data_IF_715765426517
#
_entry.id   IF_715765426517
#
_cell.length_a   1.000
_cell.length_b   1.000
_cell.length_c   1.000
_cell.angle_alpha   90.00
_cell.angle_beta   90.00
_cell.angle_gamma   90.00
#
_symmetry.space_group_name_H-M   'P 1'
#
loop_
_entity.id
_entity.type
_entity.pdbx_description
1 polymer ?
#
# COMPACT_ATOMS: atom_id res chain seq x y z
N UNK A 1 -27.88 1.17 -16.35
CA UNK A 1 -27.35 0.04 -15.69
C UNK A 1 -26.88 0.36 -14.06
N UNK A 2 -27.72 -0.01 -13.01
CA UNK A 2 -26.84 1.28 -11.77
C UNK A 2 -25.84 -0.12 -11.74
N UNK A 3 -24.43 0.81 -11.33
CA UNK A 3 -23.23 0.29 -11.00
C UNK A 3 -23.04 0.33 -9.61
N UNK A 4 -24.21 0.36 -8.57
CA UNK A 4 -24.03 0.74 -7.22
C UNK A 4 -23.46 -0.36 -6.40
N UNK A 5 -23.63 -1.99 -6.79
CA UNK A 5 -22.57 -2.85 -5.88
C UNK A 5 -22.52 -4.03 -6.86
N UNK A 6 -20.95 -4.18 -6.43
CA UNK A 6 -19.89 -5.09 -7.40
C UNK A 6 -19.95 -6.23 -6.52
N UNK A 7 -20.63 -7.52 -6.47
CA UNK A 7 -20.14 -8.21 -5.12
C UNK A 7 -19.18 -9.13 -6.50
N UNK A 8 -18.05 -9.17 -6.19
CA UNK A 8 -17.09 -9.29 -7.36
C UNK A 8 -16.57 -11.44 -6.83
N UNK A 9 -17.47 -11.60 -7.46
CA UNK A 9 -17.49 -13.35 -8.26
C UNK A 9 -16.30 -13.55 -9.24
N UNK A 10 -16.75 -11.93 -10.13
CA UNK A 10 -16.11 -12.05 -11.49
C UNK A 10 -15.31 -10.49 -11.43
N UNK A 11 -14.10 -10.48 -12.12
CA UNK A 11 -13.45 -9.40 -12.59
C UNK A 11 -14.29 -8.32 -13.07
N UNK A 12 -13.90 -7.19 -12.64
CA UNK A 12 -14.19 -5.96 -13.16
C UNK A 12 -14.34 -5.72 -14.70
N UNK A 13 -14.98 -5.32 -15.54
CA UNK A 13 -15.10 -5.18 -16.62
C UNK A 13 -14.11 -3.77 -16.83
N UNK A 14 -13.84 -3.85 -18.15
CA UNK A 14 -12.66 -2.09 -18.17
C UNK A 14 -13.12 -1.54 -18.33
N UNK A 15 -14.25 -0.97 -18.47
CA UNK A 15 -15.45 -0.05 -17.97
C UNK A 15 -15.03 0.49 -16.52
N UNK A 16 -15.41 -0.69 -15.78
CA UNK A 16 -15.81 -0.49 -14.03
C UNK A 16 -14.22 -0.07 -13.69
N UNK A 17 -13.44 -1.10 -14.07
CA UNK A 17 -11.85 -0.70 -13.55
C UNK A 17 -11.56 0.69 -13.82
N UNK A 18 -11.92 1.64 -14.96
CA UNK A 18 -11.66 2.62 -15.72
C UNK A 18 -12.51 3.53 -14.71
N UNK A 19 -14.07 3.30 -14.63
CA UNK A 19 -14.20 4.71 -13.43
C UNK A 19 -13.85 4.32 -11.89
N UNK A 20 -13.42 3.21 -11.43
CA UNK A 20 -12.62 2.67 -10.12
C UNK A 20 -11.27 4.28 -10.31
N UNK A 21 -10.47 3.47 -11.37
CA UNK A 21 -9.39 4.54 -11.38
C UNK A 21 -9.19 6.11 -11.60
N UNK A 22 -10.84 6.84 -11.97
CA UNK A 22 -10.71 8.13 -11.70
C UNK A 22 -10.74 8.23 -10.07
N UNK A 23 -11.37 6.97 -9.60
CA UNK A 23 -11.47 7.88 -7.73
C UNK A 23 -10.31 7.80 -7.35
N UNK A 24 -9.53 6.54 -7.65
CA UNK A 24 -7.74 6.60 -7.41
C UNK A 24 -6.78 7.82 -8.06
N UNK A 25 -7.28 8.10 -8.89
CA UNK A 25 -6.94 9.09 -9.58
C UNK A 25 -7.04 10.23 -8.77
N UNK A 26 -8.65 10.51 -8.23
CA UNK A 26 -8.90 11.54 -7.38
C UNK A 26 -7.84 11.36 -5.68
N UNK A 27 -7.78 10.93 -5.49
CA UNK A 27 -6.90 10.31 -4.50
C UNK A 27 -5.13 11.05 -4.16
N UNK A 28 -4.81 10.14 -5.77
CA UNK A 28 -3.32 10.65 -5.92
C UNK A 28 -3.39 12.27 -6.27
N UNK A 29 -4.25 13.52 -7.08
CA UNK A 29 -4.21 14.30 -7.35
C UNK A 29 -4.44 15.27 -5.97
N UNK A 30 -5.30 14.48 -4.74
CA UNK A 30 -5.29 15.52 -3.58
C UNK A 30 -3.71 15.00 -2.63
N UNK A 31 -3.02 13.82 -2.74
CA UNK A 31 -2.03 13.67 -1.82
C UNK A 31 -0.73 14.53 -2.60
N UNK A 32 -0.62 14.62 -3.80
CA UNK A 32 0.52 15.09 -4.53
C UNK A 32 0.39 16.74 -4.23
N UNK A 33 -1.10 17.37 -4.25
CA UNK A 33 -1.28 18.93 -4.19
C UNK A 33 -0.64 18.88 -2.45
N UNK A 34 -1.04 18.22 -1.44
CA UNK A 34 -0.62 18.13 -0.10
C UNK A 34 1.20 17.79 -0.17
N UNK A 35 1.63 16.90 -0.41
CA UNK A 35 2.95 16.71 -0.77
C UNK A 35 3.86 17.76 -1.50
N UNK A 36 3.14 18.85 -2.21
CA UNK A 36 3.77 20.12 -2.58
C UNK A 36 3.89 20.96 -1.73
N UNK A 37 2.47 21.55 -1.33
CA UNK A 37 2.56 22.18 -0.19
C UNK A 37 3.01 22.31 0.39
N UNK A 38 3.05 21.09 1.09
CA UNK A 38 3.91 21.14 2.97
C UNK A 38 6.05 20.41 2.71
N UNK A 39 5.57 20.40 1.22
CA UNK A 39 7.62 20.01 0.47
C UNK A 39 7.91 18.68 0.97
N UNK A 40 7.08 18.08 0.76
CA UNK A 40 6.82 16.76 1.04
C UNK A 40 7.22 15.44 0.04
N UNK A 41 8.59 15.01 0.11
CA UNK A 41 8.82 14.15 -1.34
C UNK A 41 8.10 12.79 -1.07
N UNK A 42 7.64 12.41 -2.12
CA UNK A 42 7.10 11.34 -2.53
C UNK A 42 7.48 10.56 -3.97
N UNK A 43 6.85 9.52 -4.08
CA UNK A 43 7.36 8.93 -5.40
C UNK A 43 6.22 7.87 -5.46
N UNK A 44 5.36 7.94 -7.07
CA UNK A 44 4.79 6.53 -7.28
C UNK A 44 5.56 5.26 -7.49
N UNK A 45 5.42 4.27 -7.17
CA UNK A 45 5.83 2.95 -6.82
C UNK A 45 5.26 1.91 -7.33
N UNK A 46 5.86 0.77 -7.32
CA UNK A 46 5.08 -0.33 -7.87
C UNK A 46 4.66 -0.20 -9.51
N UNK A 47 3.55 -0.99 -9.42
CA UNK A 47 2.21 -1.07 -10.34
C UNK A 47 1.77 0.49 -10.67
N UNK A 48 2.16 1.72 -10.18
CA UNK A 48 1.46 2.85 -10.20
C UNK A 48 2.94 3.37 -11.22
N UNK A 49 3.98 3.53 -10.88
CA UNK A 49 5.01 3.74 -11.63
C UNK A 49 5.27 3.12 -12.87
N UNK A 50 4.92 1.89 -12.87
CA UNK A 50 5.18 0.82 -14.17
C UNK A 50 4.06 1.13 -15.10
N UNK A 51 2.68 1.36 -15.01
CA UNK A 51 1.65 2.41 -15.48
C UNK A 51 2.19 3.61 -15.44
N UNK A 52 2.82 4.77 -15.02
CA UNK A 52 3.18 6.03 -15.82
C UNK A 52 4.08 5.56 -16.83
N UNK A 53 5.09 4.77 -16.67
CA UNK A 53 6.10 4.67 -17.51
C UNK A 53 5.20 4.32 -19.02
N UNK A 54 4.85 3.06 -19.20
CA UNK A 54 4.42 2.33 -19.77
C UNK A 54 3.14 2.59 -20.60
N UNK A 55 2.23 2.95 -20.00
CA UNK A 55 0.60 3.67 -20.29
C UNK A 55 0.18 5.12 -20.06
N UNK A 56 0.89 5.74 -19.94
CA UNK A 56 1.15 7.55 -18.95
C UNK A 56 -0.06 7.40 -18.28
N UNK A 57 -0.52 6.64 -17.49
CA UNK A 57 -1.35 6.45 -16.15
C UNK A 57 -1.67 4.72 -15.96
N UNK A 58 -2.74 4.88 -15.80
CA UNK A 58 -3.01 3.48 -14.83
C UNK A 58 -2.48 2.00 -15.71
N UNK A 59 -2.10 0.91 -15.03
CA UNK A 59 -2.22 -0.19 -16.20
C UNK A 59 -4.13 -0.51 -16.40
N UNK A 60 -4.36 -0.90 -17.42
CA UNK A 60 -5.60 -1.06 -18.21
C UNK A 60 -6.71 -2.03 -17.10
N UNK A 61 -5.55 -2.78 -16.36
CA UNK A 61 -6.37 -4.17 -15.52
C UNK A 61 -6.46 -4.01 -14.45
N UNK A 62 -5.49 -2.69 -13.58
CA UNK A 62 -5.34 -2.43 -12.22
C UNK A 62 -5.97 -2.03 -11.85
N UNK A 63 -6.22 -2.31 -10.17
CA UNK A 63 -7.29 -1.99 -8.88
C UNK A 63 -6.77 -1.19 -7.97
N UNK A 64 -5.28 -0.92 -8.03
CA UNK A 64 -4.82 -0.12 -6.88
C UNK A 64 -3.69 0.99 -7.30
N UNK A 65 -3.24 1.84 -6.40
CA UNK A 65 -2.51 2.76 -7.02
C UNK A 65 -1.45 2.63 -4.87
N UNK A 66 0.28 2.92 -5.83
CA UNK A 66 0.88 2.92 -4.78
C UNK A 66 1.54 4.32 -5.00
N UNK A 67 2.15 4.83 -3.75
CA UNK A 67 2.94 5.88 -3.46
C UNK A 67 3.90 5.43 -2.07
N UNK A 68 4.88 5.99 -2.06
CA UNK A 68 5.97 5.71 -1.11
C UNK A 68 6.83 7.37 -0.82
N UNK A 69 7.04 7.21 0.67
CA UNK A 69 7.49 8.87 1.03
C UNK A 69 8.76 8.25 1.57
N UNK A 70 10.06 8.60 1.68
CA UNK A 70 10.98 8.80 2.70
C UNK A 70 10.55 9.22 4.02
N UNK A 71 11.16 7.91 5.00
CA UNK A 71 10.07 7.78 6.45
C UNK A 71 9.94 9.19 7.24
N UNK A 72 10.72 10.11 6.99
CA UNK A 72 10.46 11.26 8.01
C UNK A 72 9.11 11.99 7.36
N UNK A 73 9.29 11.83 5.52
CA UNK A 73 8.36 12.67 5.36
C UNK A 73 7.03 11.70 5.30
N UNK A 74 7.33 10.44 5.27
CA UNK A 74 5.86 9.64 5.28
C UNK A 74 5.34 9.94 7.29
N UNK A 75 6.17 9.99 8.33
CA UNK A 75 5.84 10.12 9.76
C UNK A 75 4.67 11.51 9.52
N UNK A 76 5.20 12.47 8.88
CA UNK A 76 4.82 13.97 8.76
C UNK A 76 3.57 13.87 8.56
N UNK A 77 3.36 13.45 7.20
CA UNK A 77 2.08 12.95 6.40
C UNK A 77 0.95 12.05 7.35
N UNK A 78 1.72 10.89 8.02
CA UNK A 78 0.48 10.84 8.73
C UNK A 78 0.19 11.12 9.53
N UNK A 79 0.79 12.29 10.51
CA UNK A 79 0.07 13.16 11.84
C UNK A 79 -0.32 13.94 11.48
N UNK A 80 0.15 14.53 10.31
CA UNK A 80 -0.83 16.00 10.04
C UNK A 80 -2.29 15.67 8.83
N UNK A 81 -1.95 14.47 7.88
CA UNK A 81 -3.09 14.23 6.94
C UNK A 81 -4.81 14.40 7.12
N UNK A 82 -4.86 14.56 8.61
CA UNK A 82 -6.09 15.50 8.79
C UNK A 82 -6.49 15.92 8.96
N UNK A 83 -5.97 17.11 8.83
CA UNK A 83 -5.54 18.44 8.42
C UNK A 83 -5.40 19.25 7.29
N UNK A 84 -4.57 18.31 6.92
CA UNK A 84 -4.11 18.95 4.94
C UNK A 84 -5.28 17.91 4.31
N UNK A 85 -5.70 16.78 4.64
CA UNK A 85 -6.76 16.29 2.91
C UNK A 85 -7.86 17.02 3.20
N UNK A 86 -8.99 16.91 2.30
CA UNK A 86 -9.93 17.39 2.06
C UNK A 86 -11.07 16.51 2.77
N UNK A 87 -12.11 16.72 3.10
CA UNK A 87 -12.94 15.74 3.97
C UNK A 87 -12.93 13.99 3.55
N UNK A 88 -13.10 14.53 2.31
CA UNK A 88 -13.35 13.75 1.73
C UNK A 88 -12.14 12.07 1.80
N UNK A 89 -11.27 12.55 1.80
CA UNK A 89 -10.67 11.33 1.75
C UNK A 89 -9.66 11.24 3.77
N UNK A 90 -9.11 10.39 3.96
CA UNK A 90 -8.95 9.56 5.08
C UNK A 90 -7.91 9.32 4.98
N UNK A 91 -6.59 9.68 5.85
CA UNK A 91 -5.51 8.61 6.11
C UNK A 91 -5.97 7.53 7.50
N UNK A 92 -5.57 6.63 6.90
CA UNK A 92 -6.30 5.25 7.86
C UNK A 92 -4.80 4.56 8.16
N UNK A 93 -4.36 4.49 9.05
CA UNK A 93 -3.02 3.76 9.40
C UNK A 93 -2.76 3.01 11.05
N UNK A 94 -2.55 2.26 12.11
CA UNK A 94 -2.24 1.19 12.69
C UNK A 94 -2.34 2.59 14.04
N UNK A 95 -1.51 3.92 13.43
CA UNK A 95 -1.14 5.04 14.57
C UNK A 95 -2.48 5.73 14.92
N UNK A 96 -3.59 5.45 14.23
CA UNK A 96 -5.15 6.17 14.71
C UNK A 96 -6.22 4.55 14.61
N UNK A 97 -5.77 3.67 14.32
CA UNK A 97 -6.69 2.44 14.59
C UNK A 97 -6.08 1.31 14.87
N UNK A 98 -6.04 0.76 15.95
CA UNK A 98 -5.25 -0.07 16.55
C UNK A 98 -5.12 -1.49 16.06
N UNK A 99 -6.54 -1.63 15.30
CA UNK A 99 -6.68 -2.80 14.53
C UNK A 99 -6.47 -2.74 13.74
N UNK A 100 -6.09 -1.48 12.66
CA UNK A 100 -5.63 -1.57 11.66
C UNK A 100 -4.74 -2.44 10.59
N UNK A 101 -5.23 -3.62 9.74
CA UNK A 101 -4.28 -4.65 9.91
C UNK A 101 -2.78 -4.50 8.83
N UNK A 102 -2.51 -3.22 8.49
CA UNK A 102 -0.85 -3.11 7.76
C UNK A 102 -0.08 -2.01 8.58
N UNK A 103 1.32 -2.87 8.22
CA UNK A 103 2.41 -1.59 8.15
C UNK A 103 2.63 -0.66 7.82
N UNK A 104 2.02 -0.38 7.04
CA UNK A 104 2.06 0.75 6.08
C UNK A 104 0.39 1.86 5.90
N UNK A 105 0.62 2.88 5.44
CA UNK A 105 -1.03 3.66 5.82
C UNK A 105 -1.80 3.54 4.74
N UNK A 106 -2.77 3.84 4.44
CA UNK A 106 -3.78 3.86 3.49
C UNK A 106 -4.57 5.58 3.19
N UNK A 107 -4.77 5.81 2.11
CA UNK A 107 -5.23 7.72 1.67
C UNK A 107 -7.14 6.71 1.32
N UNK A 108 -7.88 6.94 2.01
CA UNK A 108 -8.76 6.07 1.18
C UNK A 108 -10.19 7.33 1.18
N UNK A 109 -11.06 7.41 0.11
CA UNK A 109 -12.21 7.93 0.03
C UNK A 109 -13.50 7.50 0.53
N UNK A 110 -13.59 8.05 1.55
CA UNK A 110 -14.86 7.70 2.45
C UNK A 110 -16.48 7.81 2.22
N UNK A 111 -16.22 8.32 0.79
CA UNK A 111 -17.74 8.57 0.46
C UNK A 111 -17.96 7.36 -0.59
N UNK A 112 -17.42 6.52 -0.75
CA UNK A 112 -17.13 4.87 -1.12
C UNK A 112 -16.96 3.66 -0.40
N UNK A 113 -17.19 2.08 -0.37
CA UNK A 113 -16.96 0.97 0.08
C UNK A 113 -16.45 -0.20 -0.30
N UNK A 114 -15.35 -0.14 0.15
CA UNK A 114 -14.14 -1.29 -0.17
C UNK A 114 -13.64 -2.05 0.75
N UNK A 115 -14.20 -3.67 0.14
CA UNK A 115 -13.80 -4.48 1.54
C UNK A 115 -12.88 -5.75 0.59
N UNK A 116 -11.46 -5.31 1.65
CA UNK A 116 -10.42 -6.48 0.68
C UNK A 116 -10.76 -7.95 1.20
N UNK A 117 -10.19 -8.51 0.06
CA UNK A 117 -10.06 -9.78 -0.40
C UNK A 117 -8.82 -10.53 0.55
N UNK A 118 -9.37 -10.73 2.12
CA UNK A 118 -8.20 -10.99 2.87
C UNK A 118 -8.76 -12.06 4.29
N UNK A 119 -7.83 -12.78 4.76
CA UNK A 119 -8.25 -13.11 5.29
C UNK A 119 -8.91 -12.99 6.88
N UNK A 120 -8.96 -11.54 6.74
CA UNK A 120 -10.00 -10.52 7.76
C UNK A 120 -11.25 -9.38 6.93
N UNK A 121 -11.77 -9.26 7.32
CA UNK A 121 -12.87 -8.12 6.90
C UNK A 121 -12.06 -7.07 7.56
N UNK A 122 -11.64 -6.16 7.06
CA UNK A 122 -11.29 -4.66 7.00
C UNK A 122 -12.34 -3.74 5.69
N UNK A 123 -13.69 -3.26 6.73
CA UNK A 123 -14.26 -2.17 5.66
C UNK A 123 -13.71 -0.83 5.59
N UNK A 124 -13.72 -0.20 4.78
CA UNK A 124 -13.34 1.43 4.33
C UNK A 124 -13.67 1.98 3.10
N UNK A 125 -13.27 2.81 2.87
CA UNK A 125 -13.02 3.52 1.75
C UNK A 125 -12.14 3.05 0.24
N UNK A 126 -12.24 3.21 -1.14
CA UNK A 126 -11.75 2.72 -1.65
C UNK A 126 -10.01 3.43 -1.64
N UNK A 127 -9.24 3.00 -1.65
CA UNK A 127 -7.68 3.09 -0.90
C UNK A 127 -6.93 3.27 -2.12
N UNK A 128 -5.37 4.27 -2.18
CA UNK A 128 -4.32 4.30 -2.41
C UNK A 128 -3.36 3.55 -1.15
N UNK A 129 -2.23 2.72 -1.74
CA UNK A 129 -1.15 2.25 -0.43
C UNK A 129 0.04 3.35 0.11
N UNK A 130 0.14 3.69 0.73
CA UNK A 130 1.74 4.74 1.21
C UNK A 130 2.19 3.89 2.09
N UNK A 131 3.64 3.66 1.14
CA UNK A 131 4.97 2.91 2.14
C UNK A 131 5.57 3.70 2.52
N UNK A 132 5.92 3.50 3.61
CA UNK A 132 6.97 4.14 4.45
C UNK A 132 8.63 3.79 3.66
N UNK A 133 9.56 4.51 3.01
CA UNK A 133 10.71 3.92 2.32
C UNK A 133 12.07 4.83 3.42
N UNK A 134 12.75 3.54 3.82
CA UNK A 134 13.81 3.20 4.42
C UNK A 134 14.97 3.45 4.23
N UNK A 135 16.16 3.78 5.23
CA UNK A 135 17.47 3.36 4.81
C UNK A 135 17.61 2.22 4.47
N UNK A 136 18.95 1.72 3.76
CA UNK A 136 19.37 0.42 4.03
C UNK A 136 20.92 0.00 4.30
N UNK A 137 21.33 -0.62 4.87
CA UNK A 137 23.00 -0.88 4.92
C UNK A 137 23.75 -1.81 4.10
N UNK A 138 25.11 -1.51 3.23
CA UNK A 138 25.36 -1.64 2.35
C UNK A 138 25.68 -3.59 2.74
N UNK A 139 25.98 -3.59 4.03
CA UNK A 139 26.30 -5.09 4.69
C UNK A 139 24.76 -6.13 4.52
N UNK A 140 25.22 -6.85 3.33
CA UNK A 140 24.58 -8.23 3.07
C UNK A 140 23.82 -9.11 4.43
N UNK A 141 25.22 -9.24 5.35
CA UNK A 141 24.37 -9.77 6.00
C UNK A 141 23.54 -9.21 7.65
N UNK A 142 23.84 -7.96 7.33
CA UNK A 142 23.00 -7.39 8.29
C UNK A 142 21.74 -7.09 7.27
N UNK A 143 21.65 -6.98 6.48
CA UNK A 143 20.22 -6.61 5.57
C UNK A 143 19.67 -8.23 5.55
N UNK A 144 20.23 -9.33 5.76
CA UNK A 144 19.38 -10.57 5.57
C UNK A 144 18.99 -10.94 7.13
N UNK A 145 19.82 -9.89 8.35
CA UNK A 145 19.29 -10.60 9.61
C UNK A 145 18.37 -9.22 9.61
N UNK A 146 18.14 -8.30 9.24
CA UNK A 146 17.26 -7.47 9.10
C UNK A 146 16.12 -7.77 8.27
N UNK A 147 15.68 -8.27 7.39
CA UNK A 147 14.72 -8.51 6.45
C UNK A 147 13.77 -9.88 6.98
N UNK A 148 14.84 -11.02 7.95
CA UNK A 148 14.48 -11.83 9.25
C UNK A 148 13.75 -11.31 9.96
N UNK A 149 14.24 -10.48 11.11
CA UNK A 149 13.65 -9.68 12.22
C UNK A 149 11.97 -9.17 11.64
N UNK A 150 12.02 -8.49 10.52
CA UNK A 150 10.87 -7.79 9.79
C UNK A 150 9.78 -8.57 9.52
N UNK A 151 10.31 -10.10 9.01
CA UNK A 151 9.46 -11.41 8.35
C UNK A 151 8.86 -11.97 10.09
N UNK A 152 9.62 -11.69 10.97
CA UNK A 152 8.97 -12.48 11.92
C UNK A 152 8.24 -11.32 12.45
N UNK A 153 8.40 -9.89 12.58
CA UNK A 153 7.62 -9.44 12.91
C UNK A 153 6.13 -9.19 12.57
N UNK A 154 6.17 -9.54 11.10
CA UNK A 154 5.31 -9.18 9.85
C UNK A 154 4.06 -10.71 10.17
N UNK A 155 5.39 -11.84 10.48
CA UNK A 155 4.40 -12.93 10.76
C UNK A 155 3.89 -12.68 12.31
N UNK A 156 4.22 -11.99 13.32
CA UNK A 156 3.49 -11.72 14.71
C UNK A 156 2.53 -11.25 14.61
N UNK A 157 2.41 -9.85 13.69
CA UNK A 157 1.36 -9.48 13.71
C UNK A 157 0.17 -10.28 12.76
N UNK A 158 0.39 -11.09 11.35
CA UNK A 158 -0.46 -11.63 11.04
C UNK A 158 -1.54 -12.97 11.72
N UNK A 159 -0.91 -13.11 12.59
CA UNK A 159 -1.35 -14.39 13.64
C UNK A 159 -2.28 -13.34 15.07
N UNK A 160 -1.95 -12.41 15.53
CA UNK A 160 -2.49 -11.46 15.90
C UNK A 160 -3.41 -10.89 15.44
N UNK A 161 -3.73 -11.04 14.16
CA UNK A 161 -5.19 -10.47 13.33
C UNK A 161 -5.85 -11.67 12.56
N UNK A 162 -5.41 -12.94 12.27
CA UNK A 162 -5.93 -13.90 11.51
C UNK A 162 -7.23 -14.63 12.61
N UNK A 163 -8.25 -15.26 11.81
CA UNK A 163 -9.20 -15.58 12.29
C UNK A 163 -8.39 -17.12 13.06
N UNK A 164 -7.94 -17.55 14.22
CA UNK A 164 -7.64 -18.63 14.66
C UNK A 164 -8.51 -20.10 14.33
N UNK A 165 -9.80 -20.22 13.78
CA UNK A 165 -10.03 -20.99 13.35
C UNK A 165 -10.50 -21.21 11.62
N UNK A 166 -9.76 -20.32 11.16
CA UNK A 166 -9.98 -20.18 9.57
C UNK A 166 -9.55 -21.63 9.12
N UNK A 167 -8.65 -22.57 9.53
CA UNK A 167 -8.45 -23.92 9.26
C UNK A 167 -8.98 -24.48 10.20
N UNK A 168 -9.98 -24.95 10.38
CA UNK A 168 -10.82 -25.05 11.59
C UNK A 168 -10.52 -25.52 12.59
N UNK A 169 -10.94 -26.56 13.90
CA UNK A 169 -11.24 -26.11 15.37
C UNK A 169 -10.21 -27.84 15.04
N UNK A 170 -8.97 -27.21 15.61
CA UNK A 170 -7.92 -28.48 15.69
C UNK A 170 -6.59 -27.99 15.92
N UNK A 171 -5.32 -28.72 15.90
CA UNK A 171 -4.09 -28.54 16.41
C UNK A 171 -3.49 -27.46 15.61
N UNK A 172 -4.28 -27.07 14.11
CA UNK A 172 -3.51 -25.72 13.41
C UNK A 172 -4.59 -24.67 13.85
N UNK A 173 -5.33 -24.56 15.11
CA UNK A 173 -6.02 -23.29 15.83
C UNK A 173 -5.05 -23.18 16.62
N UNK A 174 -4.41 -24.20 17.71
CA UNK A 174 -3.23 -23.93 19.06
C UNK A 174 -2.63 -22.32 18.66
N UNK A 175 -1.73 -22.47 17.83
CA UNK A 175 -0.53 -21.72 17.89
C UNK A 175 -1.37 -19.79 17.61
N UNK A 176 -1.92 -19.93 16.89
CA UNK A 176 -3.10 -18.26 16.27
C UNK A 176 -3.53 -18.39 17.67
N UNK A 177 -4.27 -18.97 18.59
CA UNK A 177 -5.29 -18.69 19.68
C UNK A 177 -4.36 -18.45 21.01
N UNK A 178 -2.76 -19.20 20.87
CA UNK A 178 -1.83 -18.76 21.77
C UNK A 178 -1.29 -17.03 21.06
N UNK A 179 -1.00 -17.24 20.11
CA UNK A 179 -0.86 -15.42 19.67
C UNK A 179 -1.20 -15.03 19.93
N UNK A 180 -2.68 -14.65 19.70
CA UNK A 180 -3.63 -13.92 19.93
C UNK A 180 -3.48 -13.48 21.51
N UNK A 181 -3.38 -14.14 22.54
CA UNK A 181 -3.36 -14.21 23.67
C UNK A 181 -2.44 -13.43 24.08
N UNK A 182 -1.13 -13.78 23.47
CA UNK A 182 0.41 -13.99 23.99
C UNK A 182 0.78 -12.24 23.29
N UNK A 183 0.54 -11.92 22.05
CA UNK A 183 0.99 -10.63 21.20
C UNK A 183 -0.16 -9.78 20.76
N UNK A 184 -0.15 -8.21 21.57
CA UNK A 184 -1.18 -7.29 21.25
C UNK A 184 -0.76 -6.92 19.48
N UNK A 185 -1.96 -6.48 18.98
CA UNK A 185 -1.44 -5.99 17.46
C UNK A 185 -0.68 -4.80 17.28
N UNK A 186 -1.03 -4.04 18.29
CA UNK A 186 -0.18 -2.45 18.77
C UNK A 186 1.03 -2.59 18.76
N UNK A 187 1.49 -4.14 20.08
CA UNK A 187 3.02 -4.28 20.35
C UNK A 187 3.65 -4.33 18.30
N UNK A 188 3.23 -5.51 17.81
CA UNK A 188 3.66 -6.14 16.80
C UNK A 188 3.87 -4.52 15.61
N UNK A 189 2.62 -3.43 15.61
CA UNK A 189 2.70 -2.95 14.83
C UNK A 189 4.25 -1.67 15.65
N UNK A 190 4.20 -1.59 16.41
CA UNK A 190 5.51 -1.08 17.02
C UNK A 190 6.91 -1.46 16.85
N UNK A 191 6.93 -3.08 16.77
CA UNK A 191 7.97 -4.06 16.66
C UNK A 191 8.45 -3.58 15.19
N UNK A 192 7.30 -3.50 14.30
CA UNK A 192 7.79 -3.72 12.47
C UNK A 192 8.27 -2.44 12.94
N UNK A 193 7.48 -1.46 13.10
CA UNK A 193 8.07 0.13 12.73
C UNK A 193 9.58 0.55 13.11
N UNK A 194 9.98 -0.37 14.36
CA UNK A 194 11.20 -0.05 14.75
C UNK A 194 12.16 -0.63 13.99
N UNK A 195 11.91 -2.24 13.59
CA UNK A 195 12.94 -2.79 13.26
C UNK A 195 13.00 -2.40 11.69
N UNK A 196 11.94 -1.41 11.06
CA UNK A 196 12.21 -0.89 9.65
C UNK A 196 12.96 0.21 9.50
N UNK A 197 12.91 1.58 10.76
CA UNK A 197 13.11 2.98 10.97
C UNK A 197 14.74 2.82 11.48
N UNK A 198 15.29 1.52 10.96
CA UNK A 198 16.38 1.16 12.02
C UNK A 198 17.41 1.68 11.18
N UNK A 199 17.29 2.48 10.46
CA UNK A 199 18.39 2.84 9.31
C UNK A 199 17.77 3.84 8.16
N UNK A 200 18.09 5.24 8.68
CA UNK A 200 17.55 6.38 8.47
C UNK A 200 17.99 6.89 6.90
N UNK A 201 17.09 6.91 6.12
CA UNK A 201 17.10 7.08 4.58
C UNK A 201 18.09 8.18 4.05
N UNK A 202 17.96 9.53 4.93
CA UNK A 202 18.96 10.15 4.50
C UNK A 202 20.66 10.41 4.59
N UNK A 203 20.73 9.14 5.30
CA UNK A 203 22.34 8.28 5.56
C UNK A 203 22.97 7.27 5.62
N UNK A 204 22.06 6.43 4.92
CA UNK A 204 22.51 5.49 3.79
C UNK A 204 22.35 5.14 2.86
N UNK A 205 23.11 4.53 1.70
CA UNK A 205 23.50 4.59 0.58
C UNK A 205 22.60 3.73 0.03
N UNK A 206 21.66 3.21 0.63
CA UNK A 206 20.56 2.04 0.13
C UNK A 206 18.79 2.85 0.51
N UNK A 207 17.79 2.50 -0.07
CA UNK A 207 16.45 2.47 0.22
C UNK A 207 16.12 1.17 0.16
N UNK A 208 14.95 0.80 1.00
CA UNK A 208 14.20 -0.20 1.08
C UNK A 208 12.57 0.17 1.58
N UNK A 209 11.93 -0.65 0.57
CA UNK A 209 10.71 -1.11 0.33
C UNK A 209 10.54 -1.88 0.91
N UNK A 210 10.17 -2.50 2.26
CA UNK A 210 9.98 -3.61 3.03
C UNK A 210 8.51 -4.50 2.69
N UNK A 211 7.77 -4.03 1.84
CA UNK A 211 6.68 -4.74 1.20
C UNK A 211 6.95 -5.54 -0.13
N UNK A 212 7.91 -5.21 -0.43
CA UNK A 212 9.03 -6.18 -1.40
C UNK A 212 9.77 -7.21 -0.78
N UNK A 213 10.08 -8.10 -1.74
CA UNK A 213 11.53 -8.96 -0.97
C UNK A 213 12.94 -8.84 -0.93
N UNK A 214 13.93 -8.78 -0.72
CA UNK A 214 15.01 -8.13 -0.32
C UNK A 214 16.01 -8.05 -1.96
N UNK A 215 15.81 -8.96 -2.79
CA UNK A 215 16.03 -8.82 -3.94
C UNK A 215 15.40 -7.40 -5.20
N UNK A 216 14.12 -7.30 -4.70
CA UNK A 216 13.28 -6.20 -5.73
C UNK A 216 13.09 -4.70 -4.61
N UNK A 217 13.06 -5.47 -3.24
CA UNK A 217 13.15 -3.68 -2.45
C UNK A 217 14.07 -2.97 -1.70
N UNK A 218 15.15 -3.60 -2.68
CA UNK A 218 17.04 -2.69 -2.08
C UNK A 218 17.26 -2.34 -3.18
N UNK A 219 17.23 -0.70 -3.37
CA UNK A 219 17.32 -0.04 -4.16
C UNK A 219 18.57 0.83 -3.72
N UNK A 220 20.12 1.04 -4.76
CA UNK A 220 20.45 2.26 -4.67
C UNK A 220 20.08 3.54 -4.73
N UNK A 221 20.70 4.36 -3.83
CA UNK A 221 19.64 5.37 -3.41
C UNK A 221 19.58 6.37 -4.52
N UNK A 222 20.41 6.66 -5.41
CA UNK A 222 20.70 7.82 -6.50
C UNK A 222 18.86 6.72 -8.14
N UNK A 223 18.59 5.49 -7.30
CA UNK A 223 17.18 4.76 -8.17
C UNK A 223 16.23 6.07 -7.72
N UNK A 224 16.43 5.98 -6.36
CA UNK A 224 14.88 7.04 -5.38
C UNK A 224 15.34 8.38 -6.40
N UNK A 225 16.35 9.66 -6.27
CA UNK A 225 17.44 10.12 -6.28
C UNK A 225 16.09 11.56 -5.69
N UNK A 226 15.90 12.25 -6.39
CA UNK A 226 15.10 13.57 -6.16
C UNK A 226 13.98 13.36 -6.88
N UNK A 227 12.71 13.26 -6.55
CA UNK A 227 11.51 13.26 -6.97
C UNK A 227 11.39 14.24 -8.45
N UNK A 228 10.67 13.17 -9.71
CA UNK A 228 10.97 13.66 -10.71
C UNK A 228 9.51 13.57 -11.61
N UNK A 229 9.55 14.28 -12.17
CA UNK A 229 8.30 14.86 -12.76
C UNK A 229 7.67 13.59 -13.90
N UNK A 230 6.38 13.00 -13.35
CA UNK A 230 6.23 12.06 -14.94
C UNK A 230 4.99 12.31 -15.47
N UNK A 231 4.20 12.19 -16.36
CA UNK A 231 2.83 12.25 -17.01
C UNK A 231 2.15 10.53 -16.41
N UNK A 232 0.94 11.27 -15.80
CA UNK A 232 0.32 10.22 -15.52
C UNK A 232 -1.52 10.71 -15.78
N UNK A 233 -1.89 9.65 -16.45
CA UNK A 233 -3.31 10.81 -16.72
C UNK A 233 -3.45 12.01 -17.05
N UNK A 234 -2.58 12.10 -17.92
CA UNK A 234 -2.81 13.79 -18.20
C UNK A 234 -2.64 15.06 -16.88
N UNK A 235 -1.69 14.32 -16.05
CA UNK A 235 -1.44 15.13 -15.17
C UNK A 235 0.02 15.06 -14.70
N UNK A 236 0.91 15.59 -13.88
CA UNK A 236 2.28 15.88 -13.40
C UNK A 236 2.42 15.18 -12.29
N UNK A 237 3.19 14.14 -12.11
CA UNK A 237 2.92 13.59 -10.57
C UNK A 237 4.58 13.11 -10.50
N UNK A 238 5.13 12.76 -8.95
CA UNK A 238 6.55 12.48 -8.92
C UNK A 238 6.76 11.02 -8.63
N UNK A 239 8.05 10.93 -9.07
CA UNK A 239 8.49 9.45 -9.57
C UNK A 239 9.64 9.40 -9.11
N UNK A 240 10.73 8.22 -9.00
CA UNK A 240 11.74 8.26 -8.55
C UNK A 240 13.16 9.03 -9.90
N UNK A 241 13.67 9.04 -9.84
CA UNK A 241 14.69 9.39 -10.80
C UNK A 241 14.82 8.50 -12.14
N UNK A 242 15.27 7.89 -11.72
CA UNK A 242 15.94 6.53 -12.22
C UNK A 242 14.74 5.35 -12.31
N UNK A 243 13.85 5.87 -13.23
CA UNK A 243 12.74 4.61 -13.79
C UNK A 243 13.43 3.59 -13.43
N UNK A 244 13.81 3.74 -15.14
CA UNK A 244 13.95 2.47 -15.45
C UNK A 244 14.99 1.20 -14.31
N UNK A 245 15.95 1.77 -13.81
CA UNK A 245 16.40 1.13 -13.04
C UNK A 245 15.64 0.64 -11.95
N UNK A 246 14.95 0.84 -11.75
CA UNK A 246 13.66 0.72 -10.55
C UNK A 246 12.71 -0.46 -11.15
N UNK A 247 12.36 -0.40 -12.55
CA UNK A 247 11.52 -1.43 -12.98
C UNK A 247 11.86 -2.63 -13.49
N UNK A 248 13.37 -2.31 -13.93
CA UNK A 248 13.96 -3.45 -14.38
C UNK A 248 14.61 -4.25 -13.32
N UNK A 249 14.57 -3.81 -12.12
CA UNK A 249 15.01 -4.34 -10.80
C UNK A 249 13.91 -5.20 -10.30
N UNK A 250 12.50 -4.32 -10.15
CA UNK A 250 11.27 -4.99 -9.00
C UNK A 250 10.49 -5.64 -10.54
N UNK A 251 10.97 -6.04 -11.90
CA UNK A 251 9.56 -6.60 -12.88
C UNK A 251 10.58 -7.23 -14.15
N UNK A 252 12.02 -7.18 -14.26
CA UNK A 252 12.98 -7.65 -15.61
C UNK A 252 12.13 -6.42 -16.56
N UNK A 253 11.84 -7.34 -17.38
CA UNK A 253 11.33 -6.77 -19.01
C UNK A 253 9.80 -6.31 -18.76
N UNK A 254 10.44 -5.27 -17.95
CA UNK A 254 8.82 -4.35 -17.56
C UNK A 254 7.68 -3.94 -18.81
N UNK A 255 8.48 -3.79 -19.83
CA UNK A 255 7.67 -3.42 -21.28
C UNK A 255 6.70 -4.33 -21.63
N UNK A 256 7.15 -5.36 -21.76
CA UNK A 256 6.45 -6.45 -22.24
C UNK A 256 4.97 -6.87 -20.97
N UNK A 257 4.17 -6.29 -21.88
CA UNK A 257 2.77 -6.96 -20.68
C UNK A 257 2.72 -8.35 -20.86
N UNK A 258 1.99 -8.92 -19.69
CA UNK A 258 2.09 -10.52 -19.44
C UNK A 258 0.69 -10.22 -19.76
N UNK A 259 0.58 -11.78 -20.34
CA UNK A 259 -0.97 -12.34 -21.37
C UNK A 259 -1.60 -11.91 -20.38
N UNK A 260 -3.11 -12.15 -21.09
CA UNK A 260 -4.05 -11.89 -20.09
C UNK A 260 -4.71 -12.73 -18.97
N UNK A 261 -4.28 -13.96 -19.26
CA UNK A 261 -4.52 -15.15 -18.39
C UNK A 261 -3.78 -14.55 -17.34
N UNK A 262 -2.58 -14.24 -17.04
CA UNK A 262 -1.49 -13.81 -16.39
C UNK A 262 -1.88 -12.95 -15.36
N UNK A 263 -3.17 -11.77 -15.73
CA UNK A 263 -3.40 -10.93 -14.77
C UNK A 263 -3.53 -10.80 -13.55
N UNK A 264 -3.28 -10.55 -12.80
CA UNK A 264 -3.42 -10.96 -10.96
C UNK A 264 -5.33 -10.44 -10.90
N UNK A 265 -5.67 -11.53 -9.92
CA UNK A 265 -6.71 -11.28 -9.44
C UNK A 265 -7.02 -9.85 -8.68
N UNK A 266 -8.35 -9.69 -8.71
CA UNK A 266 -8.76 -8.41 -7.82
C UNK A 266 -8.64 -8.29 -6.55
N UNK A 267 -8.12 -7.30 -5.64
CA UNK A 267 -7.65 -7.23 -4.40
C UNK A 267 -8.85 -7.28 -3.41
N UNK A 268 -10.04 -7.40 -4.07
CA UNK A 268 -11.19 -6.79 -3.63
C UNK A 268 -12.11 -7.45 -3.34
N UNK A 269 -13.04 -7.97 -2.45
CA UNK A 269 -14.57 -8.50 -2.23
C UNK A 269 -15.83 -7.89 -2.64
N UNK A 270 -15.99 -6.49 -2.00
CA UNK A 270 -17.10 -5.60 -2.35
C UNK A 270 -16.17 -4.20 -2.76
N UNK A 271 -16.94 -3.84 -3.53
CA UNK A 271 -16.39 -2.12 -4.11
C UNK A 271 -17.31 -1.67 -4.38
N UNK A 272 -18.20 -0.26 -3.74
CA UNK A 272 -19.22 0.52 -3.99
C UNK A 272 -18.70 1.92 -3.74
N UNK A 273 -18.68 2.57 -5.33
CA UNK A 273 -18.04 3.84 -5.55
C UNK A 273 -19.35 5.12 -5.62
N UNK A 274 -20.61 4.38 -4.49
CA UNK A 274 -21.85 5.64 -4.51
C UNK A 274 -22.22 5.36 -3.25
N UNK A 275 -21.33 4.62 -2.34
CA UNK A 275 -21.78 3.99 -0.89
C UNK A 275 -20.89 4.83 0.30
N UNK A 276 -21.11 5.87 0.92
CA UNK A 276 -19.92 5.84 2.29
C UNK A 276 -19.96 4.25 2.49
N UNK A 277 -18.58 4.10 3.49
CA UNK A 277 -18.07 2.76 3.91
C UNK A 277 -18.86 2.93 5.20
N UNK A 278 -18.97 4.09 6.00
CA UNK A 278 -19.79 4.37 7.38
C UNK A 278 -20.91 3.85 7.53
N UNK A 279 -21.91 4.07 6.27
CA UNK A 279 -23.03 4.00 5.86
C UNK A 279 -23.45 2.52 5.66
N UNK A 280 -22.39 2.27 5.05
CA UNK A 280 -22.63 0.13 4.87
C UNK A 280 -22.20 -0.02 6.48
N UNK A 281 -21.33 0.08 7.07
CA UNK A 281 -21.00 -0.35 8.31
C UNK A 281 -22.13 -0.42 9.27
N UNK A 282 -23.00 0.73 9.29
CA UNK A 282 -23.96 0.71 9.88
C UNK A 282 -25.65 -0.28 9.76
N UNK A 283 -25.48 -0.11 8.20
CA UNK A 283 -26.38 -1.25 8.02
C UNK A 283 -26.25 -3.10 8.08
N UNK A 284 -24.80 -3.14 8.02
CA UNK A 284 -24.17 -4.62 8.07
C UNK A 284 -23.70 -4.99 8.93
N UNK A 285 -22.73 -3.77 10.14
CA UNK A 285 -22.35 -4.30 11.25
C UNK A 285 -23.45 -4.37 12.40
#
# INVERSE_FOLDING_TARGET
>A
MNMSKTNVQNRLTVGQTREMQKYLLGILLAIDKVCREHNLRYYLVAGTMLGAVRHKGFIPWDDDADIALPRKDYDVLVEHAHEWLPKRYELVSYKQNPMYPYAFARIQDADTTYILRRHFDFVGGLPIDVFPLDGMTPNRLKQRWHFFRNSMAKKMLYFATVDPYKHGHGIKSLLPLLMHRIVSQSWAHRKIAQIQSEYDYDKYPYVVDHDFKPDRGIHPKETYGTPSPIEFEGHQLLTAQNTDDYLTRCYGDYMTPPAKEEYPPQNFRLLDLSKPYREYMKENG
#
